data_IF_023967355524
#
_entry.id   IF_023967355524
#
_cell.length_a   1.000
_cell.length_b   1.000
_cell.length_c   1.000
_cell.angle_alpha   90.00
_cell.angle_beta   90.00
_cell.angle_gamma   90.00
#
_symmetry.space_group_name_H-M   'P 1'
#
loop_
_entity.id
_entity.type
_entity.pdbx_description
1 polymer ?
#
# COMPACT_ATOMS: atom_id res chain seq x y z
N UNK A 1 5.67 8.89 -16.24
CA UNK A 1 5.82 8.54 -14.67
C UNK A 1 5.00 7.22 -14.81
N UNK A 2 5.29 6.41 -13.69
CA UNK A 2 4.55 5.40 -13.20
C UNK A 2 3.57 5.99 -11.80
N UNK A 3 2.40 4.87 -11.75
CA UNK A 3 1.79 5.70 -11.14
C UNK A 3 1.19 4.20 -9.94
N UNK A 4 2.27 3.26 -10.34
CA UNK A 4 1.44 2.04 -9.61
C UNK A 4 3.08 1.37 -9.11
N UNK A 5 3.98 1.28 -9.19
CA UNK A 5 5.07 1.11 -9.53
C UNK A 5 6.24 1.42 -8.56
N UNK A 6 6.45 0.58 -7.68
CA UNK A 6 6.70 1.21 -6.01
C UNK A 6 8.45 -0.01 -6.01
N UNK A 7 8.44 -0.73 -6.60
CA UNK A 7 9.72 -1.62 -6.89
C UNK A 7 11.04 -0.37 -5.97
N UNK A 8 12.02 -0.87 -5.26
CA UNK A 8 12.84 -0.15 -5.20
C UNK A 8 14.13 -0.04 -6.01
N UNK A 9 14.15 -1.14 -7.07
CA UNK A 9 15.88 -0.82 -7.98
C UNK A 9 14.77 0.42 -9.23
N UNK A 10 13.63 0.99 -9.21
CA UNK A 10 13.57 1.48 -10.70
C UNK A 10 13.91 3.13 -9.61
N UNK A 11 14.54 3.30 -8.56
CA UNK A 11 15.27 4.59 -7.99
C UNK A 11 16.80 4.45 -8.65
N UNK A 12 17.25 3.51 -9.53
CA UNK A 12 18.46 3.88 -10.06
C UNK A 12 18.21 4.56 -11.42
N UNK A 13 18.56 5.99 -10.86
CA UNK A 13 19.20 6.89 -12.21
C UNK A 13 20.15 6.86 -12.95
N UNK A 14 20.94 5.70 -12.77
CA UNK A 14 22.25 5.27 -13.56
C UNK A 14 21.16 4.47 -14.97
N UNK A 15 20.65 3.30 -14.24
CA UNK A 15 19.45 2.57 -15.52
C UNK A 15 18.30 2.93 -15.56
N UNK A 16 17.68 4.18 -14.91
CA UNK A 16 16.28 4.13 -15.52
C UNK A 16 16.39 5.71 -15.10
N UNK A 17 17.02 6.32 -16.28
CA UNK A 17 17.52 8.14 -15.68
C UNK A 17 15.85 8.62 -16.57
N UNK A 18 15.32 8.34 -17.12
CA UNK A 18 13.68 8.83 -17.61
C UNK A 18 12.37 8.60 -16.42
N UNK A 19 12.80 7.51 -15.71
CA UNK A 19 11.74 6.70 -14.88
C UNK A 19 11.37 8.24 -13.70
N UNK A 20 10.14 7.98 -13.85
CA UNK A 20 9.54 9.23 -12.47
C UNK A 20 8.51 8.11 -11.98
N UNK A 21 7.82 8.52 -10.68
CA UNK A 21 6.84 7.65 -10.25
C UNK A 21 6.30 8.82 -9.01
N UNK A 22 4.55 8.85 -8.75
CA UNK A 22 4.25 9.96 -8.43
C UNK A 22 3.79 9.13 -6.97
N UNK A 23 4.46 8.08 -6.51
CA UNK A 23 4.73 6.92 -5.46
C UNK A 23 6.33 7.42 -4.93
N UNK A 24 6.55 6.06 -3.77
CA UNK A 24 7.96 6.30 -3.20
C UNK A 24 8.15 4.71 -3.11
N UNK A 25 9.62 4.61 -3.10
CA UNK A 25 9.57 3.11 -3.28
C UNK A 25 9.23 1.96 -1.89
N UNK A 26 9.13 0.87 -1.86
CA UNK A 26 8.18 0.40 -0.81
C UNK A 26 9.71 0.06 0.42
N UNK A 27 10.81 0.74 0.20
CA UNK A 27 11.54 1.38 1.18
C UNK A 27 11.15 2.03 2.61
N UNK A 28 10.48 3.46 2.00
CA UNK A 28 10.50 4.30 2.91
C UNK A 28 8.98 3.60 3.37
N UNK A 29 8.13 2.86 2.83
CA UNK A 29 7.24 2.20 3.82
C UNK A 29 8.06 1.24 4.48
N UNK A 30 8.69 0.32 4.32
CA UNK A 30 9.94 -0.43 5.45
C UNK A 30 10.24 0.40 6.36
N UNK A 31 10.49 1.38 6.27
CA UNK A 31 10.83 2.23 7.42
C UNK A 31 9.58 2.45 8.14
N UNK A 32 8.74 3.20 7.79
CA UNK A 32 7.49 3.64 8.21
C UNK A 32 6.97 2.64 9.32
N UNK A 33 6.97 1.42 8.51
CA UNK A 33 6.95 0.13 9.74
C UNK A 33 7.67 0.12 10.75
N UNK A 34 9.04 -0.04 10.37
CA UNK A 34 9.58 -0.02 11.69
C UNK A 34 8.81 0.96 12.77
N UNK A 35 9.31 2.12 12.49
CA UNK A 35 8.40 2.80 13.67
C UNK A 35 7.75 2.29 14.28
N UNK A 36 6.11 1.82 13.08
CA UNK A 36 5.30 1.62 14.12
C UNK A 36 5.02 0.39 15.03
N UNK A 37 6.34 -0.81 14.53
CA UNK A 37 5.95 -1.55 15.20
C UNK A 37 7.09 -1.35 16.70
N UNK A 38 7.92 -0.16 16.47
CA UNK A 38 8.44 0.14 17.95
C UNK A 38 7.67 0.94 18.54
N UNK A 39 6.68 1.66 17.85
CA UNK A 39 6.04 2.11 18.87
C UNK A 39 5.20 1.37 19.71
N UNK A 40 4.45 0.18 19.17
CA UNK A 40 4.21 -0.64 20.11
C UNK A 40 5.25 -1.28 20.60
N UNK A 41 6.06 -1.36 21.13
CA UNK A 41 7.12 -2.20 21.77
C UNK A 41 7.54 -3.52 21.07
N UNK A 42 7.19 -3.61 19.79
CA UNK A 42 7.26 -4.84 18.84
C UNK A 42 8.34 -5.33 18.40
N UNK A 43 9.07 -6.76 18.79
CA UNK A 43 10.50 -6.77 18.11
C UNK A 43 10.56 -8.23 17.77
N UNK A 44 9.08 -8.74 17.56
CA UNK A 44 8.93 -10.26 17.33
C UNK A 44 7.99 -10.56 16.76
N UNK A 45 7.93 -10.55 14.99
CA UNK A 45 6.76 -10.63 14.03
C UNK A 45 7.32 -11.88 13.33
N UNK A 46 5.80 -12.24 12.58
CA UNK A 46 5.73 -13.15 11.19
C UNK A 46 5.73 -12.01 10.14
N UNK A 47 6.68 -13.13 8.83
CA UNK A 47 5.83 -12.30 7.59
C UNK A 47 4.98 -13.29 6.93
N UNK A 48 4.36 -12.88 5.92
CA UNK A 48 3.93 -13.91 5.32
C UNK A 48 3.75 -12.59 4.22
N UNK A 49 4.36 -13.63 3.15
CA UNK A 49 4.47 -13.04 1.34
C UNK A 49 3.85 -13.87 0.01
N UNK A 50 3.24 -13.26 -1.09
CA UNK A 50 3.14 -13.87 -1.83
C UNK A 50 3.87 -14.66 -2.55
N UNK A 51 3.72 -15.93 -3.05
CA UNK A 51 3.99 -16.88 -3.61
C UNK A 51 4.50 -16.26 -5.25
N UNK A 52 5.00 -16.00 -5.15
CA UNK A 52 6.12 -15.04 -6.42
C UNK A 52 7.23 -13.69 -6.21
N UNK A 53 8.01 -13.41 -7.19
CA UNK A 53 8.95 -13.02 -7.34
C UNK A 53 9.02 -11.44 -6.40
N UNK A 54 7.60 -11.08 -6.39
CA UNK A 54 7.41 -9.65 -5.61
C UNK A 54 7.35 -9.59 -4.38
N UNK A 55 6.69 -11.30 -3.84
CA UNK A 55 6.50 -11.71 -2.22
C UNK A 55 8.25 -11.93 -1.51
N UNK A 56 8.80 -12.64 -2.93
CA UNK A 56 10.41 -12.98 -2.32
C UNK A 56 11.59 -12.25 -1.31
N UNK A 57 11.10 -10.87 -3.28
CA UNK A 57 12.37 -9.85 -3.04
C UNK A 57 11.70 -8.76 -1.94
N UNK A 58 10.45 -8.78 -1.33
CA UNK A 58 9.74 -8.23 -0.40
C UNK A 58 10.47 -8.61 0.65
N UNK A 59 10.11 -9.68 1.29
CA UNK A 59 10.76 -10.70 2.27
C UNK A 59 11.74 -10.14 2.10
N UNK A 60 12.71 -10.47 1.45
CA UNK A 60 14.55 -9.99 1.89
C UNK A 60 14.28 -9.16 2.29
N UNK A 61 13.92 -7.97 1.86
CA UNK A 61 14.34 -6.64 1.95
C UNK A 61 13.70 -5.95 3.43
N UNK A 62 12.09 -6.44 3.42
CA UNK A 62 11.41 -6.18 4.58
C UNK A 62 12.26 -7.17 6.01
N UNK A 63 12.55 -8.02 5.90
CA UNK A 63 13.75 -8.76 6.70
C UNK A 63 15.43 -7.85 7.29
N UNK A 64 15.50 -7.45 6.13
CA UNK A 64 16.85 -6.60 6.27
C UNK A 64 16.51 -5.11 7.06
N UNK A 65 15.69 -4.46 6.88
CA UNK A 65 15.16 -3.54 6.97
C UNK A 65 14.69 -3.62 8.57
N UNK A 66 14.23 -4.93 9.59
CA UNK A 66 13.86 -4.87 10.71
C UNK A 66 15.02 -5.28 11.36
N UNK A 67 15.38 -6.41 11.25
CA UNK A 67 16.79 -6.44 11.44
C UNK A 67 17.83 -5.54 12.00
N UNK A 68 17.77 -4.68 11.01
CA UNK A 68 18.95 -2.79 11.65
C UNK A 68 18.02 -2.64 12.41
N UNK A 69 16.48 -2.71 12.74
CA UNK A 69 16.08 -1.71 13.57
C UNK A 69 15.90 -2.50 14.99
N UNK A 70 15.85 -3.53 14.80
CA UNK A 70 16.30 -4.50 16.44
C UNK A 70 14.75 -5.77 16.31
N UNK A 71 14.61 -5.78 15.14
CA UNK A 71 12.88 -6.55 15.25
C UNK A 71 13.60 -8.07 14.51
N UNK A 72 13.26 -9.19 15.09
CA UNK A 72 13.39 -10.28 14.72
C UNK A 72 12.16 -10.83 14.07
N UNK A 73 12.03 -11.51 12.25
CA UNK A 73 11.83 -12.31 12.22
C UNK A 73 11.50 -13.61 12.69
N UNK A 74 10.42 -14.12 13.54
CA UNK A 74 9.89 -15.72 14.07
C UNK A 74 9.78 -16.63 12.80
N UNK A 75 9.23 -16.08 11.75
CA UNK A 75 9.22 -17.40 10.47
C UNK A 75 8.95 -16.18 9.42
N UNK A 76 9.06 -16.27 8.24
CA UNK A 76 8.76 -16.12 6.69
C UNK A 76 8.18 -17.44 6.52
N UNK A 77 7.23 -17.09 5.97
CA UNK A 77 5.98 -18.35 5.10
C UNK A 77 5.26 -17.69 3.67
N UNK A 78 5.21 -18.33 2.68
CA UNK A 78 4.88 -18.12 1.50
C UNK A 78 3.15 -18.33 2.00
N UNK A 79 2.54 -17.59 1.10
CA UNK A 79 0.85 -17.27 1.42
C UNK A 79 0.41 -18.18 0.26
N UNK A 80 0.36 -19.33 0.89
CA UNK A 80 -0.23 -20.71 0.18
C UNK A 80 -1.31 -21.89 0.95
N UNK A 81 -1.76 -22.73 0.40
CA UNK A 81 -2.47 -24.28 0.70
C UNK A 81 -2.06 -24.55 2.25
N UNK A 82 -0.62 -24.38 2.31
CA UNK A 82 0.36 -25.35 3.52
C UNK A 82 0.84 -24.02 4.87
N UNK A 83 0.23 -23.35 4.41
CA UNK A 83 0.62 -22.09 5.41
C UNK A 83 -0.01 -22.33 6.47
N UNK A 84 -2.21 -23.28 6.76
CA UNK A 84 -2.43 -23.04 7.77
C UNK A 84 -1.74 -23.81 8.83
N UNK A 85 -0.89 -25.09 8.09
CA UNK A 85 -0.87 -26.20 9.00
C UNK A 85 0.55 -25.51 9.79
N UNK A 86 1.14 -24.62 9.07
CA UNK A 86 2.34 -24.19 9.62
C UNK A 86 2.54 -23.35 10.84
N UNK A 87 1.14 -22.43 10.65
CA UNK A 87 0.34 -21.04 11.33
C UNK A 87 0.67 -21.69 12.36
N UNK A 88 -0.52 -22.74 12.87
CA UNK A 88 -0.53 -23.49 14.27
C UNK A 88 0.83 -24.16 15.33
N UNK A 89 1.90 -23.46 14.72
CA UNK A 89 3.20 -23.89 15.48
C UNK A 89 3.83 -22.65 15.70
N UNK A 90 3.54 -20.94 15.66
CA UNK A 90 3.76 -19.86 15.67
C UNK A 90 3.46 -18.97 16.54
N UNK A 91 4.09 -18.74 17.21
CA UNK A 91 3.81 -17.74 18.52
C UNK A 91 3.59 -16.65 18.83
N UNK A 92 3.99 -15.84 17.60
CA UNK A 92 3.53 -14.28 17.20
C UNK A 92 2.47 -13.95 17.03
N UNK A 93 1.84 -12.77 17.26
CA UNK A 93 0.36 -12.80 16.97
C UNK A 93 0.66 -11.49 15.84
N UNK A 94 1.40 -10.53 15.72
CA UNK A 94 1.70 -9.73 14.81
C UNK A 94 2.06 -10.10 13.50
N UNK A 95 1.71 -10.39 12.34
CA UNK A 95 2.08 -10.05 11.20
C UNK A 95 1.87 -9.21 9.90
N UNK A 96 3.34 -9.56 9.45
CA UNK A 96 3.57 -8.35 8.35
C UNK A 96 2.72 -9.11 6.86
N UNK A 97 2.35 -8.94 6.59
CA UNK A 97 1.84 -8.87 4.80
C UNK A 97 2.58 -8.20 3.93
N UNK A 98 3.09 -8.96 2.63
CA UNK A 98 3.64 -8.36 1.73
C UNK A 98 3.85 -8.85 0.53
N UNK A 99 4.33 -8.28 -0.54
CA UNK A 99 4.24 -9.05 -1.59
C UNK A 99 3.28 -8.81 -2.71
N UNK A 100 3.57 -8.66 -4.14
CA UNK A 100 2.08 -8.12 -5.07
C UNK A 100 1.32 -9.51 -5.19
N UNK A 101 0.03 -9.05 -4.37
CA UNK A 101 -1.40 -10.07 -4.56
C UNK A 101 -1.79 -10.16 -5.99
N UNK A 102 -1.91 -11.69 -6.54
CA UNK A 102 -1.92 -11.96 -7.64
C UNK A 102 -3.63 -13.05 -7.80
N UNK A 103 -4.80 -12.42 -7.32
CA UNK A 103 -5.93 -13.07 -7.32
C UNK A 103 -6.49 -13.46 -8.34
N UNK A 104 -6.28 -13.00 -9.19
CA UNK A 104 -6.75 -14.00 -10.76
C UNK A 104 -6.19 -15.57 -11.03
N UNK A 105 -5.14 -15.68 -10.12
CA UNK A 105 -4.27 -17.08 -10.41
C UNK A 105 -4.11 -17.77 -9.05
N UNK A 106 -4.29 -17.07 -8.08
CA UNK A 106 -3.99 -17.92 -6.46
C UNK A 106 -5.05 -17.65 -5.78
N UNK A 107 -5.51 -19.33 -5.73
CA UNK A 107 -6.69 -19.11 -4.93
C UNK A 107 -6.37 -19.37 -2.90
N UNK A 108 -6.14 -17.82 -2.72
CA UNK A 108 -6.06 -17.59 -1.48
C UNK A 108 -6.83 -17.65 -0.54
N UNK A 109 -8.42 -17.46 -1.30
CA UNK A 109 -9.71 -17.54 -0.59
C UNK A 109 -10.21 -17.93 0.73
N UNK A 110 -9.40 -19.22 0.73
CA UNK A 110 -9.69 -20.16 2.15
C UNK A 110 -8.11 -19.59 3.21
N UNK A 111 -7.54 -19.46 3.15
CA UNK A 111 -6.28 -18.87 4.02
C UNK A 111 -6.04 -17.84 4.55
N UNK A 112 -6.10 -17.18 3.62
CA UNK A 112 -5.75 -15.60 4.12
C UNK A 112 -7.12 -14.95 5.20
N UNK A 113 -8.31 -15.85 4.87
CA UNK A 113 -9.38 -15.30 5.88
C UNK A 113 -8.96 -15.73 7.24
N UNK A 114 -8.49 -17.32 7.12
CA UNK A 114 -8.48 -18.24 8.60
C UNK A 114 -6.77 -17.29 8.76
N UNK A 115 -6.07 -16.55 8.08
CA UNK A 115 -4.96 -15.73 8.74
C UNK A 115 -5.67 -14.61 9.82
N UNK A 116 -6.39 -13.86 8.93
CA UNK A 116 -6.89 -12.41 9.75
C UNK A 116 -7.45 -12.88 10.72
N UNK A 117 -8.19 -13.81 10.96
CA UNK A 117 -9.17 -14.19 12.29
C UNK A 117 -8.10 -14.83 13.33
N UNK A 118 -7.09 -15.27 12.87
CA UNK A 118 -6.40 -15.63 13.97
C UNK A 118 -4.99 -14.81 14.16
N UNK A 119 -4.18 -13.87 13.36
CA UNK A 119 -3.72 -13.19 13.65
C UNK A 119 -3.62 -11.74 13.47
N UNK A 120 -2.86 -10.38 14.10
CA UNK A 120 -2.95 -9.07 14.14
C UNK A 120 -2.30 -8.87 12.97
N UNK A 121 -2.87 -8.30 11.65
CA UNK A 121 -2.17 -8.17 10.39
C UNK A 121 -2.01 -7.18 10.04
N UNK A 122 -0.86 -6.70 10.00
CA UNK A 122 -0.49 -5.72 8.64
C UNK A 122 -0.08 -5.47 7.40
N UNK A 123 -0.81 -5.07 7.11
CA UNK A 123 -0.77 -4.90 4.95
C UNK A 123 -0.19 -3.96 4.60
N UNK A 124 0.86 -4.13 3.47
CA UNK A 124 1.35 -3.27 3.39
C UNK A 124 1.07 -2.25 1.93
N UNK A 125 1.21 -1.47 0.93
CA UNK A 125 0.20 -0.68 0.88
C UNK A 125 -0.08 -1.60 -0.90
N UNK A 126 0.59 -2.29 -0.98
CA UNK A 126 0.86 -3.27 -2.36
C UNK A 126 -1.05 -4.01 -2.27
N UNK A 127 -0.88 -4.52 -1.12
CA UNK A 127 -2.02 -5.03 -1.05
C UNK A 127 -3.33 -4.26 -1.08
N UNK A 128 -3.79 -2.89 -1.10
CA UNK A 128 -4.83 -2.08 -1.24
C UNK A 128 -5.59 -2.24 -2.27
N UNK A 129 -4.71 -2.91 -3.71
CA UNK A 129 -5.13 -2.59 -4.93
C UNK A 129 -6.58 -3.74 -5.16
N UNK A 130 -6.85 -4.64 -4.12
CA UNK A 130 -7.49 -5.79 -4.31
C UNK A 130 -8.27 -6.47 -3.12
N UNK A 131 -8.39 -5.95 -1.77
CA UNK A 131 -9.14 -5.87 -0.81
C UNK A 131 -10.96 -5.84 -1.08
N UNK A 132 -10.95 -5.01 -1.84
CA UNK A 132 -12.64 -5.19 -1.84
C UNK A 132 -13.40 -6.33 -2.83
N UNK A 133 -12.04 -6.87 -3.83
CA UNK A 133 -12.87 -7.89 -4.49
C UNK A 133 -13.11 -9.00 -3.82
N UNK A 134 -12.43 -9.02 -2.47
CA UNK A 134 -12.23 -10.22 -1.92
C UNK A 134 -13.13 -10.76 -0.66
N UNK A 135 -14.39 -10.45 -0.81
CA UNK A 135 -15.62 -10.31 0.20
C UNK A 135 -14.91 -10.29 1.73
N UNK A 136 -13.69 -10.24 1.81
CA UNK A 136 -13.00 -9.86 2.95
C UNK A 136 -13.27 -8.56 3.79
N UNK A 137 -14.19 -7.85 3.98
CA UNK A 137 -14.20 -6.81 4.09
C UNK A 137 -14.21 -7.00 5.61
N UNK A 138 -15.71 -7.84 5.60
CA UNK A 138 -16.16 -8.46 7.23
C UNK A 138 -14.81 -8.87 7.51
N UNK A 139 -13.90 -9.57 7.52
CA UNK A 139 -12.27 -9.74 8.33
C UNK A 139 -11.53 -8.63 8.69
N UNK A 140 -11.57 -7.55 7.88
CA UNK A 140 -10.64 -6.66 8.18
C UNK A 140 -10.40 -5.72 9.14
N UNK A 141 -11.99 -5.67 10.09
CA UNK A 141 -11.70 -5.26 11.52
C UNK A 141 -10.61 -5.72 12.24
N UNK A 142 -9.80 -4.48 12.68
CA UNK A 142 -8.87 -5.73 13.69
C UNK A 142 -7.45 -5.49 12.86
N UNK A 143 -7.41 -4.95 11.66
CA UNK A 143 -6.28 -4.89 10.84
C UNK A 143 -5.57 -3.57 10.96
N UNK A 144 -4.34 -3.57 10.60
CA UNK A 144 -3.80 -2.16 10.03
C UNK A 144 -3.17 -2.56 8.48
N UNK A 145 -3.57 -1.22 7.71
CA UNK A 145 -2.90 -0.71 6.38
C UNK A 145 -2.09 0.51 6.27
N UNK A 146 -0.97 0.29 5.63
CA UNK A 146 -0.74 1.19 4.73
C UNK A 146 -0.72 2.16 3.40
N UNK A 147 -1.23 3.17 3.33
CA UNK A 147 -1.70 3.40 1.91
C UNK A 147 -0.95 4.61 1.80
N UNK A 148 -0.45 5.07 0.90
CA UNK A 148 0.08 6.18 0.23
C UNK A 148 -0.97 7.02 -1.25
N UNK A 149 -0.71 8.09 -0.98
CA UNK A 149 -1.34 9.31 -1.93
C UNK A 149 -2.66 8.92 -2.08
N UNK A 150 -3.99 8.88 -1.49
CA UNK A 150 -5.44 8.94 -0.21
C UNK A 150 -6.22 10.07 -1.62
N UNK A 151 -6.90 9.73 -2.56
CA UNK A 151 -7.66 10.60 -2.80
C UNK A 151 -8.63 11.07 -2.11
N UNK A 152 -8.82 12.59 -1.37
CA UNK A 152 -9.69 13.43 -0.63
C UNK A 152 -10.89 13.19 -1.16
N UNK A 153 -11.88 13.41 -0.16
CA UNK A 153 -13.42 13.49 -0.62
C UNK A 153 -14.05 13.99 -1.88
N UNK A 154 -13.23 15.82 -1.64
CA UNK A 154 -13.72 16.58 -2.68
C UNK A 154 -13.11 16.06 -4.13
N UNK A 155 -11.55 15.83 -3.81
CA UNK A 155 -11.33 14.86 -5.37
C UNK A 155 -12.13 13.88 -6.37
N UNK A 156 -12.60 13.04 -4.91
CA UNK A 156 -13.50 11.87 -5.13
C UNK A 156 -15.49 12.02 -5.87
N UNK A 157 -15.82 13.72 -5.51
CA UNK A 157 -16.92 14.34 -6.39
C UNK A 157 -16.60 14.65 -7.24
N UNK A 158 -15.66 15.58 -8.13
CA UNK A 158 -15.55 15.84 -9.21
C UNK A 158 -15.36 14.48 -10.03
N UNK A 159 -13.84 13.61 -9.62
CA UNK A 159 -14.10 12.19 -10.40
C UNK A 159 -14.93 11.40 -10.82
N UNK A 160 -15.97 11.50 -9.57
CA UNK A 160 -16.89 10.68 -9.54
C UNK A 160 -17.99 11.26 -10.65
N UNK A 161 -18.29 12.90 -10.91
CA UNK A 161 -19.28 13.53 -11.89
C UNK A 161 -18.33 12.82 -13.27
N UNK A 162 -17.42 13.28 -13.41
CA UNK A 162 -16.84 12.57 -14.55
C UNK A 162 -17.26 11.29 -14.94
N UNK A 163 -17.02 10.55 -13.91
CA UNK A 163 -17.29 9.08 -14.29
C UNK A 163 -18.41 8.64 -14.55
N UNK A 164 -19.50 9.19 -14.22
CA UNK A 164 -21.00 8.70 -14.28
C UNK A 164 -21.06 9.26 -15.51
N UNK A 165 -20.46 10.32 -16.37
CA UNK A 165 -20.71 10.98 -17.71
C UNK A 165 -20.36 9.78 -18.64
N UNK A 166 -19.21 9.02 -18.25
CA UNK A 166 -18.81 7.58 -19.24
C UNK A 166 -19.19 6.61 -19.20
N UNK A 167 -19.84 6.65 -20.68
CA UNK A 167 -20.62 5.30 -21.13
C UNK A 167 -20.85 5.00 -21.83
N UNK A 168 -20.45 3.65 -22.38
CA UNK A 168 -20.67 3.00 -23.42
C UNK A 168 -21.21 3.81 -25.27
N UNK A 169 -22.72 3.91 -24.75
CA UNK A 169 -23.27 4.41 -25.73
C UNK A 169 -22.78 6.34 -26.19
N UNK A 170 -21.96 6.29 -25.05
CA UNK A 170 -21.23 7.65 -25.87
C UNK A 170 -19.95 7.07 -26.46
N UNK A 171 -18.94 6.19 -25.97
CA UNK A 171 -17.62 5.77 -26.57
C UNK A 171 -17.97 4.01 -26.98
N UNK A 172 -18.71 4.14 -28.67
CA UNK A 172 -18.86 3.15 -29.42
C UNK A 172 -17.90 2.24 -29.41
N UNK A 173 -16.62 3.05 -29.53
CA UNK A 173 -15.31 2.08 -30.06
C UNK A 173 -14.32 1.64 -28.90
N UNK A 174 -14.52 2.15 -27.49
CA UNK A 174 -14.10 1.68 -26.62
C UNK A 174 -14.26 0.42 -26.06
N UNK A 175 -13.51 -0.86 -26.40
CA UNK A 175 -13.86 -2.18 -26.23
C UNK A 175 -13.60 -2.08 -24.74
N UNK A 176 -12.98 -1.66 -23.94
CA UNK A 176 -12.50 -1.74 -22.69
C UNK A 176 -13.47 -1.13 -21.74
N UNK A 177 -14.27 0.09 -22.60
CA UNK A 177 -15.46 0.37 -21.59
C UNK A 177 -17.03 -0.70 -21.77
N UNK A 178 -16.40 -1.17 -23.18
CA UNK A 178 -17.95 -1.98 -23.04
C UNK A 178 -17.59 -3.29 -22.71
N UNK A 179 -16.59 -4.29 -22.04
CA UNK A 179 -16.09 -5.24 -21.35
C UNK A 179 -16.34 -4.91 -20.00
N UNK A 180 -16.13 -3.47 -19.37
CA UNK A 180 -16.45 -3.58 -18.29
C UNK A 180 -17.46 -3.99 -17.93
N UNK A 181 -18.65 -2.88 -18.76
CA UNK A 181 -20.16 -3.20 -18.36
C UNK A 181 -20.52 -4.79 -18.64
N UNK A 182 -20.13 -5.56 -19.43
CA UNK A 182 -20.12 -7.15 -19.72
C UNK A 182 -19.65 -7.97 -18.39
N UNK A 183 -18.69 -7.42 -17.90
CA UNK A 183 -17.97 -8.05 -16.46
C UNK A 183 -18.90 -7.56 -15.38
N UNK A 184 -18.85 -6.14 -15.05
CA UNK A 184 -19.40 -5.73 -13.80
C UNK A 184 -20.78 -5.70 -13.70
N UNK A 185 -21.62 -5.14 -14.74
CA UNK A 185 -22.92 -5.34 -14.57
C UNK A 185 -23.72 -6.44 -15.27
N UNK A 186 -22.94 -7.27 -15.64
CA UNK A 186 -23.47 -8.32 -16.67
C UNK A 186 -24.35 -8.02 -17.75
N UNK A 187 -24.30 -7.29 -18.60
CA UNK A 187 -25.32 -6.41 -19.60
C UNK A 187 -24.64 -5.96 -20.83
N UNK A 188 -24.99 -6.23 -22.06
CA UNK A 188 -24.98 -6.49 -23.55
C UNK A 188 -25.38 -4.84 -24.42
N UNK A 189 -24.51 -4.52 -24.58
CA UNK A 189 -25.11 -2.86 -25.44
C UNK A 189 -25.45 -3.38 -26.81
N UNK A 190 -26.22 -4.11 -27.22
CA UNK A 190 -26.71 -4.42 -28.25
C UNK A 190 -25.30 -5.33 -29.35
N UNK A 191 -25.85 -6.34 -30.23
CA UNK A 191 -25.10 -6.89 -30.53
C UNK A 191 -24.46 -6.45 -32.14
N UNK A 192 -23.45 -6.71 -32.09
CA UNK A 192 -22.28 -6.50 -33.29
C UNK A 192 -21.55 -7.45 -33.78
N UNK A 193 -22.10 -8.79 -33.22
CA UNK A 193 -21.10 -9.66 -33.69
C UNK A 193 -20.30 -10.38 -32.81
N UNK A 194 -19.04 -9.17 -32.53
CA UNK A 194 -17.95 -9.66 -31.44
C UNK A 194 -18.86 -10.11 -29.77
N UNK A 195 -19.71 -9.30 -29.96
CA UNK A 195 -20.15 -9.56 -28.42
C UNK A 195 -20.51 -11.17 -28.11
N UNK A 196 -20.92 -11.52 -29.16
CA UNK A 196 -20.79 -13.42 -29.02
C UNK A 196 -20.22 -14.72 -28.75
N UNK A 197 -19.23 -14.29 -29.05
CA UNK A 197 -17.81 -14.45 -28.27
C UNK A 197 -17.85 -14.39 -26.39
N UNK A 198 -18.22 -13.24 -25.85
CA UNK A 198 -18.15 -12.88 -24.77
C UNK A 198 -18.81 -13.45 -24.04
N UNK A 199 -20.65 -13.97 -24.55
CA UNK A 199 -21.85 -14.15 -24.06
C UNK A 199 -21.79 -15.75 -23.82
N UNK A 200 -21.31 -16.27 -24.61
CA UNK A 200 -20.63 -17.67 -24.61
C UNK A 200 -20.01 -18.31 -23.55
N UNK A 201 -18.95 -17.32 -23.41
CA UNK A 201 -18.22 -17.60 -22.04
C UNK A 201 -18.40 -16.68 -20.86
N UNK A 202 -19.11 -15.22 -20.66
CA UNK A 202 -19.75 -15.06 -19.10
C UNK A 202 -21.35 -15.36 -19.65
N UNK A 203 -22.01 -15.50 -18.94
CA UNK A 203 -23.65 -15.69 -18.13
C UNK A 203 -24.48 -14.20 -18.46
N UNK A 204 -23.63 -12.98 -19.49
CA UNK A 204 -25.00 -12.03 -19.70
C UNK A 204 -26.10 -12.05 -20.30
N UNK A 205 -27.13 -12.43 -19.60
CA UNK A 205 -28.09 -12.67 -20.63
C UNK A 205 -29.38 -11.17 -20.94
N UNK A 206 -28.93 -10.27 -20.47
CA UNK A 206 -29.75 -9.02 -20.45
C UNK A 206 -28.88 -8.20 -21.13
N UNK A 207 -29.65 -7.31 -22.15
CA UNK A 207 -29.83 -5.95 -22.52
C UNK A 207 -29.40 -4.96 -21.66
N UNK A 208 -27.82 -4.04 -21.76
CA UNK A 208 -28.08 -2.72 -20.87
C UNK A 208 -29.12 -1.35 -21.18
N UNK A 209 -29.76 -1.32 -19.67
CA UNK A 209 -30.98 -0.03 -19.99
C UNK A 209 -30.35 0.91 -20.35
N UNK A 210 -28.93 1.08 -20.14
CA UNK A 210 -28.40 2.90 -20.26
C UNK A 210 -28.22 3.81 -19.05
N UNK A 211 -28.48 3.03 -18.01
CA UNK A 211 -28.60 3.90 -16.81
C UNK A 211 -27.63 3.47 -15.80
N UNK A 212 -27.02 2.52 -16.40
CA UNK A 212 -25.89 1.75 -15.53
C UNK A 212 -24.63 2.84 -15.75
N UNK A 213 -23.96 2.76 -14.50
CA UNK A 213 -22.59 3.80 -14.38
C UNK A 213 -21.32 2.91 -13.78
N UNK A 214 -20.16 3.54 -14.48
CA UNK A 214 -18.73 3.23 -13.75
C UNK A 214 -18.80 3.55 -12.37
N UNK A 215 -19.82 4.25 -12.12
CA UNK A 215 -19.83 4.45 -10.21
C UNK A 215 -20.63 3.45 -9.52
N UNK A 216 -21.26 2.98 -10.48
CA UNK A 216 -22.37 1.17 -9.66
C UNK A 216 -21.79 0.58 -9.47
N UNK A 217 -20.51 0.34 -10.34
CA UNK A 217 -19.24 -0.98 -10.00
C UNK A 217 -18.77 -0.83 -8.56
N UNK A 218 -19.35 -2.11 -8.14
CA UNK A 218 -18.15 -1.73 -6.32
C UNK A 218 -16.81 -1.77 -6.97
N UNK A 219 -15.43 -1.12 -5.75
CA UNK A 219 -14.42 -0.67 -6.15
C UNK A 219 -14.14 0.03 -6.93
N UNK A 220 -14.72 0.56 -7.87
CA UNK A 220 -14.61 1.56 -9.00
C UNK A 220 -14.14 2.85 -8.64
N UNK A 221 -14.74 3.05 -7.25
CA UNK A 221 -14.55 4.73 -6.77
C UNK A 221 -12.98 4.31 -5.64
N UNK A 222 -12.43 3.20 -5.21
CA UNK A 222 -11.52 2.85 -4.55
C UNK A 222 -10.68 4.28 -5.02
N UNK A 223 -10.44 4.55 -3.04
CA UNK A 223 -9.46 5.90 -3.49
C UNK A 223 -8.55 5.73 -3.84
N UNK A 224 -7.64 4.20 -4.19
CA UNK A 224 -6.56 3.75 -4.58
C UNK A 224 -5.74 3.88 -5.75
N UNK A 225 -4.50 4.43 -6.31
CA UNK A 225 -3.84 4.76 -7.16
C UNK A 225 -4.92 6.33 -8.05
N UNK A 226 -6.08 6.06 -7.82
CA UNK A 226 -6.38 6.64 -8.68
C UNK A 226 -6.46 8.46 -8.77
N UNK A 227 -5.54 8.97 -7.74
CA UNK A 227 -5.31 9.60 -7.15
C UNK A 227 -3.74 10.10 -7.93
N UNK A 228 -2.93 8.85 -7.82
CA UNK A 228 -1.31 8.49 -8.12
C UNK A 228 -1.80 8.54 -9.69
N UNK A 229 -2.49 8.22 -10.49
CA UNK A 229 -2.40 8.32 -12.28
C UNK A 229 -3.33 9.58 -12.48
N UNK A 230 -4.23 10.37 -11.84
CA UNK A 230 -4.61 11.71 -11.87
C UNK A 230 -3.33 13.05 -11.70
N UNK A 231 -3.10 12.65 -11.18
CA UNK A 231 -1.17 13.23 -10.71
C UNK A 231 -0.35 12.98 -11.42
N UNK A 232 -0.55 12.03 -12.39
CA UNK A 232 0.88 11.68 -13.20
C UNK A 232 0.58 12.11 -14.58
N UNK A 233 -0.84 12.09 -14.83
CA UNK A 233 -1.18 12.95 -16.21
C UNK A 233 -1.09 14.60 -15.49
N UNK A 234 -1.37 15.03 -14.57
CA UNK A 234 -1.24 16.37 -14.41
C UNK A 234 -0.11 16.85 -14.84
N UNK A 235 1.15 16.19 -14.04
CA UNK A 235 1.93 16.52 -13.88
C UNK A 235 2.78 16.17 -14.96
N UNK A 236 2.46 15.34 -15.90
CA UNK A 236 3.18 15.59 -17.82
C UNK A 236 2.35 16.61 -18.33
N UNK A 237 0.99 16.98 -18.36
CA UNK A 237 0.66 18.20 -19.03
C UNK A 237 0.99 19.27 -18.50
N UNK A 238 1.72 19.92 -16.86
CA UNK A 238 2.13 20.84 -16.40
C UNK A 238 3.68 20.87 -16.90
N UNK A 239 4.79 20.18 -17.15
CA UNK A 239 5.91 19.39 -17.84
C UNK A 239 5.75 19.92 -19.60
N UNK A 240 4.95 19.76 -19.83
CA UNK A 240 4.57 20.26 -21.89
C UNK A 240 4.24 20.98 -21.83
N UNK A 241 3.43 22.18 -20.83
CA UNK A 241 3.07 23.24 -21.17
C UNK A 241 4.16 24.00 -20.29
N UNK A 242 5.10 23.88 -19.92
CA UNK A 242 6.50 24.41 -19.02
C UNK A 242 6.88 24.79 -20.10
N UNK A 243 7.59 23.51 -20.93
CA UNK A 243 8.55 22.89 -21.99
C UNK A 243 7.46 24.09 -23.05
N UNK A 244 6.57 24.33 -23.78
CA UNK A 244 5.60 24.74 -24.49
C UNK A 244 5.90 26.76 -24.68
N UNK A 245 5.68 26.87 -23.30
CA UNK A 245 5.96 28.35 -22.41
C UNK A 245 6.92 28.68 -23.14
N UNK A 246 8.34 28.09 -22.89
CA UNK A 246 9.74 27.92 -22.42
C UNK A 246 10.63 28.57 -24.02
N UNK A 247 10.03 27.06 -24.98
CA UNK A 247 9.91 27.59 -26.06
C UNK A 247 9.32 28.65 -27.12
N UNK A 248 8.16 29.16 -26.84
CA UNK A 248 7.26 30.01 -27.18
C UNK A 248 7.72 31.27 -27.16
N UNK A 249 8.76 31.57 -25.97
CA UNK A 249 9.45 32.51 -25.54
C UNK A 249 10.39 32.95 -26.23
N UNK A 250 11.04 31.52 -26.93
CA UNK A 250 12.52 31.71 -27.72
C UNK A 250 12.57 32.48 -29.05
N UNK A 251 11.24 31.65 -29.40
CA UNK A 251 11.15 32.06 -31.06
C UNK A 251 10.33 33.14 -31.61
N UNK A 252 10.66 34.26 -31.53
CA UNK A 252 9.88 34.79 -32.38
C UNK A 252 10.40 35.00 -33.81
N UNK A 253 10.20 34.28 -34.61
CA UNK A 253 9.92 34.16 -36.34
C UNK A 253 9.74 32.76 -36.83
N UNK A 254 8.72 32.53 -38.30
CA UNK A 254 8.38 31.73 -38.80
C UNK A 254 9.29 30.61 -39.40
N UNK A 255 9.39 29.81 -38.18
CA UNK A 255 10.00 28.41 -38.54
C UNK A 255 10.04 27.25 -37.77
N UNK A 256 8.74 26.78 -37.24
CA UNK A 256 8.50 25.81 -36.42
C UNK A 256 9.62 24.42 -37.22
N UNK A 257 10.58 24.45 -36.16
CA UNK A 257 11.00 22.86 -35.92
C UNK A 257 10.46 22.32 -35.07
N UNK A 258 9.55 21.49 -34.93
CA UNK A 258 9.31 20.36 -34.25
C UNK A 258 10.42 20.34 -33.27
N UNK A 259 10.13 20.11 -32.12
CA UNK A 259 11.19 20.50 -31.04
C UNK A 259 11.18 18.76 -30.53
N UNK A 260 11.86 17.88 -30.50
CA UNK A 260 12.14 17.11 -29.82
C UNK A 260 11.84 16.96 -28.80
N UNK A 261 10.64 16.16 -28.26
CA UNK A 261 10.34 16.30 -26.86
C UNK A 261 10.89 15.09 -26.18
N UNK A 262 11.51 14.21 -26.93
CA UNK A 262 12.37 12.83 -25.81
C UNK A 262 13.15 13.30 -25.08
N UNK A 263 14.45 14.32 -24.77
CA UNK A 263 15.35 14.37 -24.38
C UNK A 263 15.13 15.94 -23.37
N UNK A 264 14.14 16.47 -23.49
CA UNK A 264 13.88 18.00 -23.29
C UNK A 264 12.82 18.04 -22.36
N UNK A 265 11.78 17.02 -22.28
CA UNK A 265 10.92 17.10 -21.65
C UNK A 265 11.44 16.23 -19.98
N UNK A 266 12.18 15.66 -19.92
CA UNK A 266 13.02 15.10 -18.72
C UNK A 266 13.37 16.04 -18.22
N UNK A 267 13.59 17.16 -18.25
CA UNK A 267 14.32 18.45 -17.55
C UNK A 267 13.36 19.23 -17.23
N UNK A 268 12.45 19.55 -17.76
CA UNK A 268 10.85 20.25 -16.80
C UNK A 268 10.36 19.14 -15.96
N UNK A 269 9.91 17.90 -16.54
CA UNK A 269 9.77 16.51 -15.60
C UNK A 269 10.24 16.80 -14.31
N UNK A 270 12.18 16.87 -13.75
CA UNK A 270 12.91 16.96 -12.83
C UNK A 270 11.92 18.23 -11.58
N UNK A 271 11.77 19.26 -12.49
CA UNK A 271 11.74 20.07 -11.19
C UNK A 271 10.05 20.84 -11.73
N UNK A 272 8.83 19.86 -12.15
CA UNK A 272 7.85 20.34 -12.04
C UNK A 272 6.84 20.41 -11.32
N UNK A 273 6.50 21.53 -10.51
CA UNK A 273 6.25 22.38 -9.44
C UNK A 273 4.77 21.74 -9.46
N UNK A 274 4.24 20.92 -7.91
CA UNK A 274 2.87 20.06 -7.89
C UNK A 274 3.03 20.13 -6.73
N UNK A 275 1.39 20.95 -6.11
CA UNK A 275 0.58 21.27 -4.86
C UNK A 275 -0.41 20.05 -4.99
N UNK A 276 -0.32 18.96 -3.81
CA UNK A 276 -1.71 18.60 -3.75
C UNK A 276 -2.46 19.60 -2.93
N UNK A 277 -3.66 19.92 -2.70
CA UNK A 277 -4.43 20.36 -1.99
C UNK A 277 -4.07 20.69 -0.10
N UNK A 278 -3.57 21.67 0.03
CA UNK A 278 -3.36 21.79 1.43
C UNK A 278 -1.86 21.37 2.18
N UNK A 279 -1.17 20.80 0.96
CA UNK A 279 0.20 20.44 0.90
C UNK A 279 1.48 21.24 0.38
N UNK A 280 2.29 21.93 1.36
CA UNK A 280 3.39 22.74 0.41
C UNK A 280 3.76 21.98 -1.09
N UNK A 281 3.82 22.89 -2.12
CA UNK A 281 4.77 23.03 -3.36
C UNK A 281 5.68 21.94 -3.33
N UNK A 282 5.76 20.83 -4.12
CA UNK A 282 6.62 20.04 -4.55
C UNK A 282 6.73 19.22 -5.27
N UNK A 283 8.45 18.58 -5.82
CA UNK A 283 8.62 18.16 -7.07
C UNK A 283 8.94 16.81 -6.75
N UNK A 284 9.29 15.61 -8.03
CA UNK A 284 10.03 15.05 -7.62
C UNK A 284 11.32 14.87 -6.79
N UNK A 285 11.95 13.89 -6.54
CA UNK A 285 13.12 13.84 -5.73
C UNK A 285 13.97 13.82 -6.35
N UNK A 286 15.36 13.33 -5.83
CA UNK A 286 16.46 12.86 -6.79
C UNK A 286 16.65 11.70 -7.55
N UNK A 287 15.63 10.48 -6.81
CA UNK A 287 15.46 9.36 -7.56
C UNK A 287 14.34 9.34 -8.14
N UNK A 288 13.97 10.08 -8.94
CA UNK A 288 12.48 10.39 -9.42
C UNK A 288 11.00 9.82 -8.93
N UNK A 289 10.64 10.40 -7.55
CA UNK A 289 9.73 9.41 -6.68
C UNK A 289 9.34 10.80 -6.15
N UNK A 290 7.75 11.38 -6.18
CA UNK A 290 6.71 12.09 -5.34
C UNK A 290 6.54 11.85 -3.94
N UNK A 291 7.00 12.60 -3.10
CA UNK A 291 7.22 12.22 -1.90
C UNK A 291 5.90 12.50 -1.17
N UNK A 292 5.11 11.36 -0.50
CA UNK A 292 4.20 11.66 0.15
C UNK A 292 4.40 11.06 1.57
N UNK A 293 2.84 11.83 2.28
CA UNK A 293 2.60 11.57 3.89
C UNK A 293 1.92 9.86 3.32
N UNK A 294 2.22 8.42 3.96
CA UNK A 294 1.28 7.45 4.56
C UNK A 294 0.11 7.41 5.35
N UNK A 295 -0.95 7.52 4.87
CA UNK A 295 -1.58 6.90 6.05
C UNK A 295 -1.89 5.77 6.53
N UNK A 296 -1.84 5.37 8.09
CA UNK A 296 -2.07 4.42 8.92
C UNK A 296 -3.70 4.35 8.90
N UNK A 297 -4.46 3.00 8.28
CA UNK A 297 -5.40 3.24 8.74
C UNK A 297 -5.71 1.35 9.03
N UNK A 298 -7.21 1.95 10.39
CA UNK A 298 -7.44 0.73 10.44
C UNK A 298 -9.19 0.52 10.39
N UNK A 299 -9.23 -0.26 9.25
CA UNK A 299 -10.54 -0.51 8.89
C UNK A 299 -11.77 -0.90 10.01
N UNK A 300 -12.94 -0.68 10.16
CA UNK A 300 -13.95 -0.63 11.24
C UNK A 300 -15.45 -0.65 10.37
N UNK A 301 -16.31 -1.42 11.09
CA UNK A 301 -17.80 -1.14 10.21
C UNK A 301 -18.30 -0.56 11.48
N UNK A 302 -18.94 1.03 10.97
CA UNK A 302 -19.31 1.99 11.58
C UNK A 302 -21.02 1.21 11.63
N UNK A 303 -21.98 1.88 12.96
CA UNK A 303 -23.09 1.27 13.15
C UNK A 303 -24.14 1.44 11.95
N UNK A 304 -23.82 1.84 10.62
CA UNK A 304 -24.37 1.86 9.93
C UNK A 304 -24.44 0.44 8.88
N UNK A 305 -23.32 -0.25 9.38
CA UNK A 305 -23.15 -1.42 8.89
C UNK A 305 -22.34 -1.18 7.42
N UNK A 306 -21.65 -0.20 7.07
CA UNK A 306 -20.16 0.68 6.44
C UNK A 306 -18.79 0.41 6.49
N UNK A 307 -18.26 -0.22 5.96
CA UNK A 307 -16.72 -0.05 6.32
C UNK A 307 -16.45 1.40 6.28
N UNK A 308 -15.28 1.95 6.99
CA UNK A 308 -14.98 3.15 7.55
C UNK A 308 -13.18 2.93 7.17
N UNK A 309 -12.67 3.13 6.48
CA UNK A 309 -11.24 3.47 5.78
C UNK A 309 -10.88 4.49 6.45
N UNK A 310 -10.84 5.14 7.32
CA UNK A 310 -10.48 6.26 8.06
C UNK A 310 -8.79 6.08 8.91
N UNK A 311 -8.58 6.76 8.70
CA UNK A 311 -6.58 6.86 8.90
C UNK A 311 -6.64 7.14 10.70
N UNK A 312 -6.11 6.41 10.98
CA UNK A 312 -6.01 6.37 12.42
C UNK A 312 -4.44 6.92 12.89
N UNK A 313 -3.48 7.45 12.14
CA UNK A 313 -2.41 7.85 12.28
C UNK A 313 -2.07 8.23 10.83
N UNK A 314 -0.46 8.82 10.93
CA UNK A 314 0.05 9.07 9.46
C UNK A 314 1.54 8.81 9.98
N UNK A 315 2.77 8.94 8.70
CA UNK A 315 4.26 8.75 8.63
C UNK A 315 4.50 9.84 7.90
N UNK A 316 4.96 10.58 7.73
CA UNK A 316 5.32 11.94 7.21
C UNK A 316 7.09 12.24 7.31
N UNK A 317 7.31 11.73 6.12
CA UNK A 317 8.80 11.25 5.20
C UNK A 317 9.64 12.37 5.67
N UNK A 318 9.45 13.72 5.89
CA UNK A 318 10.07 14.89 5.90
C UNK A 318 10.40 14.92 6.88
N UNK A 319 9.50 15.07 7.92
CA UNK A 319 9.35 15.34 9.34
C UNK A 319 11.03 14.92 10.32
N UNK A 320 11.08 15.93 11.33
CA UNK A 320 11.82 15.07 11.98
C UNK A 320 11.97 13.86 12.72
N UNK A 321 12.82 13.31 12.70
CA UNK A 321 12.94 11.29 13.22
C UNK A 321 11.50 10.95 14.08
N UNK A 322 11.75 11.82 15.28
CA UNK A 322 10.86 11.84 16.58
C UNK A 322 9.18 12.06 16.23
N UNK A 323 8.98 12.86 15.32
CA UNK A 323 7.78 13.42 15.08
C UNK A 323 6.97 13.03 13.50
N UNK A 324 7.98 11.69 12.91
CA UNK A 324 7.57 10.98 11.30
C UNK A 324 6.40 10.24 11.98
N UNK A 325 6.23 9.38 12.69
CA UNK A 325 4.76 8.87 13.19
C UNK A 325 4.09 9.77 13.93
N UNK A 326 2.96 9.81 13.29
CA UNK A 326 2.08 10.38 14.39
C UNK A 326 0.60 9.47 14.31
N UNK A 327 0.47 9.11 15.59
CA UNK A 327 -0.80 7.84 15.77
C UNK A 327 -1.30 8.53 17.16
N UNK A 328 -2.84 8.27 17.14
CA UNK A 328 -4.15 7.55 17.95
C UNK A 328 -4.16 6.28 18.26
N UNK A 329 -3.44 5.83 19.21
CA UNK A 329 -3.46 4.52 19.26
C UNK A 329 -4.68 3.99 20.12
N UNK A 330 -5.48 5.27 20.51
CA UNK A 330 -6.75 4.62 21.06
C UNK A 330 -7.74 4.44 20.33
N UNK A 331 -7.81 4.50 19.35
CA UNK A 331 -8.54 4.42 17.54
C UNK A 331 -8.34 3.67 17.28
N UNK A 332 -6.91 2.57 17.30
CA UNK A 332 -6.88 1.44 16.35
C UNK A 332 -7.71 -0.31 17.71
N UNK A 333 -8.35 -0.35 17.23
CA UNK A 333 -9.02 -1.37 16.94
C UNK A 333 -8.27 -2.89 16.81
N UNK A 334 -7.76 -3.58 17.73
CA UNK A 334 -6.91 -4.83 17.53
C UNK A 334 -7.93 -6.39 17.47
N UNK A 335 -7.24 -6.69 16.92
CA UNK A 335 -7.35 -8.43 16.72
C UNK A 335 -7.50 -9.14 17.77
N UNK A 336 -7.68 -8.74 18.98
CA UNK A 336 -7.46 -10.14 20.15
C UNK A 336 -8.71 -9.78 21.28
N UNK A 337 -9.09 -10.47 22.43
CA UNK A 337 -10.09 -10.46 22.65
C UNK A 337 -10.90 -9.50 23.27
N UNK A 338 -10.30 -8.54 23.96
CA UNK A 338 -10.68 -7.51 24.66
C UNK A 338 -10.11 -6.19 23.53
N UNK A 339 -9.60 -6.13 22.52
CA UNK A 339 -8.97 -4.75 21.80
C UNK A 339 -7.67 -4.23 22.32
N UNK A 340 -7.09 -4.94 22.91
CA UNK A 340 -5.89 -4.81 23.69
C UNK A 340 -4.78 -4.64 22.10
N UNK A 341 -3.66 -3.89 22.54
CA UNK A 341 -2.01 -4.30 21.65
C UNK A 341 -1.71 -5.68 21.94
N UNK A 342 -1.95 -6.13 20.99
CA UNK A 342 -1.32 -7.92 20.71
C UNK A 342 0.25 -7.84 21.34
N UNK A 343 0.53 -8.91 22.49
CA UNK A 343 2.12 -9.29 22.57
C UNK A 343 2.65 -9.43 21.73
N UNK A 344 3.88 -9.12 20.83
CA UNK A 344 4.78 -9.50 19.79
C UNK A 344 6.21 -9.28 20.16
N UNK A 345 6.28 -9.76 21.38
CA UNK A 345 7.94 -9.91 22.28
C UNK A 345 8.08 -11.78 22.35
N UNK A 346 9.12 -12.11 21.70
CA UNK A 346 9.95 -13.28 22.21
C UNK A 346 9.55 -13.66 23.39
N UNK A 347 11.15 -12.91 24.27
CA UNK A 347 10.60 -13.17 25.73
C UNK A 347 9.97 -12.05 26.61
N UNK A 348 9.66 -11.86 27.39
CA UNK A 348 9.12 -10.93 28.45
C UNK A 348 10.21 -10.26 29.04
N UNK A 349 9.64 -9.02 29.76
CA UNK A 349 11.08 -7.71 29.68
C UNK A 349 10.92 -8.39 31.13
N UNK A 350 12.49 -8.41 31.42
CA UNK A 350 13.36 -8.76 32.74
C UNK A 350 12.95 -7.95 33.89
N UNK A 351 12.09 -8.69 34.86
CA UNK A 351 11.95 -8.23 36.35
C UNK A 351 13.36 -7.24 37.11
N UNK A 352 13.06 -6.11 38.16
CA UNK A 352 14.00 -5.47 38.51
C UNK A 352 14.80 -6.41 39.64
N UNK A 353 16.11 -6.42 38.80
CA UNK A 353 16.58 -7.51 40.07
C UNK A 353 17.34 -8.59 38.91
N UNK A 354 17.04 -8.43 37.99
CA UNK A 354 17.57 -9.58 36.91
C UNK A 354 17.78 -8.83 35.72
N UNK A 355 18.68 -9.76 34.69
CA UNK A 355 19.53 -8.70 34.08
C UNK A 355 18.69 -9.42 32.46
N UNK A 356 18.99 -9.25 31.48
CA UNK A 356 19.20 -9.99 29.73
C UNK A 356 20.10 -11.00 29.50
N UNK A 357 19.84 -12.09 29.60
CA UNK A 357 20.84 -13.06 29.60
C UNK A 357 21.24 -13.69 28.19
N UNK A 358 21.45 -13.11 26.99
CA UNK A 358 21.67 -13.69 25.62
C UNK A 358 22.52 -14.98 25.21
N UNK A 359 21.25 -15.94 25.28
CA UNK A 359 21.98 -17.21 24.96
C UNK A 359 22.31 -17.56 23.84
N UNK A 360 23.66 -18.07 23.38
CA UNK A 360 24.33 -18.54 22.22
C UNK A 360 23.23 -19.33 21.51
N UNK A 361 22.97 -19.34 20.10
CA UNK A 361 22.61 -19.87 19.38
C UNK A 361 20.65 -19.58 19.33
N UNK A 362 20.42 -18.15 20.25
CA UNK A 362 18.92 -17.61 20.31
C UNK A 362 19.26 -16.69 19.38
N UNK A 363 17.82 -16.29 18.65
CA UNK A 363 17.92 -14.65 18.00
C UNK A 363 18.22 -13.70 18.82
N UNK A 364 18.03 -12.14 18.11
CA UNK A 364 18.96 -11.21 19.47
C UNK A 364 18.09 -10.66 20.18
N UNK A 365 16.70 -10.93 19.95
CA UNK A 365 15.38 -10.07 20.08
C UNK A 365 14.80 -11.06 21.57
N UNK A 366 15.27 -12.75 21.65
CA UNK A 366 14.90 -13.57 22.29
C UNK A 366 16.45 -13.96 23.32
N UNK A 367 15.86 -13.61 24.88
CA UNK A 367 16.82 -13.85 25.83
C UNK A 367 16.19 -14.60 27.13
N UNK A 368 17.41 -14.48 27.80
CA UNK A 368 16.79 -15.00 29.69
C UNK A 368 16.81 -14.39 30.31
N UNK A 369 16.55 -14.57 31.52
CA UNK A 369 16.14 -13.69 32.60
C UNK A 369 16.76 -14.20 33.78
N UNK A 370 18.29 -13.64 33.98
CA UNK A 370 19.48 -14.26 34.84
C UNK A 370 19.59 -13.26 36.07
N UNK A 371 19.46 -13.58 37.34
CA UNK A 371 19.74 -13.03 38.52
C UNK A 371 21.05 -11.56 38.39
N UNK A 372 21.18 -10.83 38.86
CA UNK A 372 22.25 -9.43 38.63
C UNK A 372 23.74 -10.34 39.59
N UNK A 373 24.73 -10.22 39.12
CA UNK A 373 25.79 -10.73 40.22
C UNK A 373 25.90 -9.92 40.99
N UNK A 374 26.40 -10.33 42.07
CA UNK A 374 26.60 -9.87 43.72
C UNK A 374 27.47 -8.20 43.48
N UNK A 375 26.98 -7.29 43.53
CA UNK A 375 27.10 -5.88 43.55
C UNK A 375 26.39 -5.17 42.27
N UNK A 376 26.05 -5.80 41.66
CA UNK A 376 25.02 -5.29 40.58
C UNK A 376 23.83 -5.19 40.70
N UNK A 377 23.12 -3.93 40.21
CA UNK A 377 21.68 -3.83 40.52
C UNK A 377 20.95 -3.07 39.27
N UNK A 378 19.86 -4.26 38.75
CA UNK A 378 18.99 -3.81 37.69
C UNK A 378 17.41 -2.97 38.48
N UNK A 379 17.71 -1.47 38.41
CA UNK A 379 16.38 -0.80 38.79
C UNK A 379 15.21 -0.50 38.03
N UNK A 380 15.14 -0.82 36.68
CA UNK A 380 14.25 -0.51 35.66
C UNK A 380 13.92 -1.96 34.95
N UNK A 381 12.73 -2.48 34.39
CA UNK A 381 12.20 -3.56 33.62
C UNK A 381 13.05 -3.60 32.15
N UNK A 382 13.71 -4.62 32.08
CA UNK A 382 14.12 -4.40 30.48
C UNK A 382 15.48 -4.08 30.23
N UNK A 383 16.56 -3.65 31.05
CA UNK A 383 17.50 -3.06 31.19
C UNK A 383 18.43 -4.49 31.12
N UNK A 384 19.54 -4.33 30.19
CA UNK A 384 20.52 -4.93 30.05
C UNK A 384 21.83 -4.09 31.30
N UNK A 385 22.03 -4.99 32.91
CA UNK A 385 22.74 -4.46 33.92
C UNK A 385 24.40 -4.10 33.01
#
# INVERSE_FOLDING_TARGET
ISYGATDPALTDRATFPYFFRTLQSDEEEFIALCQLLKHFGWNWVGIIYTDNESGERDYQLLTKYLSREGICTEFGMKLNLKLEKSLKKTKTRVVIICGDPNFEFEPFSDTLPKLIRQKTCIFLSKWLNQYESLELASLLTGTVFFMQNRLDEQYGARFREFSDTFHPSKYPHDDLLQHMWLWHHQCVLKDDGKSMYYIYNFIATKNCTGKEKLTDIPEYLSSYHSASLIQAVDMMALALQDMHNFHSKQTHGKGRRMDNYNYQLHRYLRHVPYAIDGSPVSSFNEKGEFVHQYDIINPFFDPGGKMSWKPVGSYVPWAPVEQRLILNSDKIIWNTPNHEVPRAQCTDNCLPGLRKLIVPGTLTCCYQCAPCPEGEISNKTGITA
#
